data_IF_084260473018
#
_entry.id   IF_084260473018
#
_cell.length_a   1.000
_cell.length_b   1.000
_cell.length_c   1.000
_cell.angle_alpha   90.00
_cell.angle_beta   90.00
_cell.angle_gamma   90.00
#
_symmetry.space_group_name_H-M   'P 1'
#
loop_
_entity.id
_entity.type
_entity.pdbx_description
1 polymer ?
#
# COMPACT_ATOMS: atom_id res chain seq x y z
N UNK A 1 -1.98 -2.40 16.58
CA UNK A 1 -3.17 -2.90 15.67
C UNK A 1 -2.11 -2.26 14.12
N UNK A 2 -2.96 -3.28 13.23
CA UNK A 2 -2.28 -3.27 12.22
C UNK A 2 -3.12 -2.30 11.26
N UNK A 3 -2.54 -1.11 10.84
CA UNK A 3 -3.13 0.26 9.98
C UNK A 3 -2.87 0.32 8.61
N UNK A 4 -4.08 0.12 7.32
CA UNK A 4 -3.05 -0.05 6.07
C UNK A 4 -4.00 1.43 5.18
N UNK A 5 -3.67 1.72 4.74
CA UNK A 5 -3.79 2.65 3.56
C UNK A 5 -4.44 2.08 2.23
N UNK A 6 -5.37 2.64 1.63
CA UNK A 6 -6.05 2.40 0.56
C UNK A 6 -5.98 3.46 -0.24
N UNK A 7 -5.11 3.63 -1.24
CA UNK A 7 -4.96 4.99 -2.36
C UNK A 7 -6.02 4.27 -3.05
N UNK A 8 -7.16 5.26 -3.99
CA UNK A 8 -7.93 4.33 -4.85
C UNK A 8 -9.40 5.41 -4.98
N UNK A 9 -9.36 5.98 -6.26
CA UNK A 9 -10.31 7.06 -6.37
C UNK A 9 -11.21 6.58 -6.80
N UNK A 10 -11.70 5.10 -7.51
CA UNK A 10 -12.73 4.44 -7.79
C UNK A 10 -13.47 3.37 -6.38
N UNK A 11 -13.94 4.59 -6.03
CA UNK A 11 -15.06 3.95 -4.97
C UNK A 11 -15.39 2.43 -5.20
N UNK A 12 -16.05 1.56 -6.00
CA UNK A 12 -15.93 0.31 -6.13
C UNK A 12 -14.71 -0.73 -5.85
N UNK A 13 -13.73 0.03 -6.82
CA UNK A 13 -12.29 -0.75 -6.30
C UNK A 13 -11.72 -0.47 -4.98
N UNK A 14 -12.35 0.77 -4.52
CA UNK A 14 -11.55 1.17 -2.73
C UNK A 14 -12.46 -0.03 -2.00
N UNK A 15 -13.54 -0.39 -2.31
CA UNK A 15 -14.15 -0.89 -1.06
C UNK A 15 -13.70 -2.12 -1.67
N UNK A 16 -13.73 -2.62 -3.09
CA UNK A 16 -13.46 -4.14 -3.06
C UNK A 16 -11.68 -4.52 -2.38
N UNK A 17 -11.09 -3.75 -2.68
CA UNK A 17 -9.67 -4.09 -1.87
C UNK A 17 -9.44 -4.28 -0.40
N UNK A 18 -10.69 -3.11 0.34
CA UNK A 18 -10.73 -3.27 1.43
C UNK A 18 -11.61 -4.18 2.52
N UNK A 19 -12.29 -5.01 1.31
CA UNK A 19 -13.02 -5.60 1.57
C UNK A 19 -12.41 -7.42 1.50
N UNK A 20 -11.51 -7.22 0.50
CA UNK A 20 -10.37 -8.49 0.02
C UNK A 20 -9.39 -8.54 1.62
N UNK A 21 -8.80 -7.23 1.77
CA UNK A 21 -7.91 -7.22 3.29
C UNK A 21 -8.69 -7.45 4.28
N UNK A 22 -9.66 -7.40 4.63
CA UNK A 22 -10.65 -7.99 5.86
C UNK A 22 -11.00 -9.31 5.45
N UNK A 23 -11.17 -9.48 5.14
CA UNK A 23 -11.59 -11.00 4.62
C UNK A 23 -10.06 -11.76 4.84
N UNK A 24 -9.12 -11.66 4.75
CA UNK A 24 -7.82 -11.84 4.54
C UNK A 24 -7.35 -12.04 5.88
N UNK A 25 -7.52 -10.96 7.04
CA UNK A 25 -7.09 -10.96 8.17
C UNK A 25 -7.64 -9.73 9.09
N UNK A 26 -8.60 -10.09 10.23
CA UNK A 26 -9.47 -9.76 10.93
C UNK A 26 -8.09 -8.94 11.94
N UNK A 27 -9.16 -7.65 12.28
CA UNK A 27 -8.49 -6.34 13.94
C UNK A 27 -7.55 -5.92 12.87
N UNK A 28 -7.90 -5.57 11.51
CA UNK A 28 -7.14 -4.42 10.48
C UNK A 28 -8.20 -3.23 10.76
N UNK A 29 -7.10 -2.07 11.01
CA UNK A 29 -7.87 -0.71 10.76
C UNK A 29 -7.71 -0.09 9.25
N UNK A 30 -8.80 0.05 8.48
CA UNK A 30 -8.25 0.36 6.69
C UNK A 30 -8.96 1.82 6.63
N UNK A 31 -8.05 2.90 6.30
CA UNK A 31 -8.38 3.96 5.76
C UNK A 31 -8.55 4.14 4.14
N UNK A 32 -9.28 4.57 3.84
CA UNK A 32 -9.43 4.48 2.07
C UNK A 32 -9.51 6.04 2.16
N UNK A 33 -8.70 6.16 1.07
CA UNK A 33 -8.05 7.53 0.48
C UNK A 33 -8.75 8.19 -0.75
N UNK A 34 -9.10 8.97 -1.07
CA UNK A 34 -9.49 9.08 -2.47
C UNK A 34 -9.31 9.95 -3.69
N UNK A 35 -8.25 11.02 -2.92
CA UNK A 35 -7.13 11.82 -3.94
C UNK A 35 -6.14 11.57 -3.18
N UNK A 36 -5.57 12.43 -4.00
CA UNK A 36 -3.48 12.91 -3.84
C UNK A 36 -3.54 13.15 -2.52
N UNK A 37 -4.52 14.53 -2.35
CA UNK A 37 -3.68 15.23 -1.04
C UNK A 37 -4.77 14.67 0.47
N UNK A 38 -5.49 14.20 -0.08
CA UNK A 38 -6.15 13.23 1.53
C UNK A 38 -4.82 12.24 1.13
N UNK A 39 -4.32 11.58 0.45
CA UNK A 39 -3.29 10.71 1.03
C UNK A 39 -2.27 11.37 1.68
N UNK A 40 -1.70 12.18 0.92
CA UNK A 40 -0.79 12.87 1.31
C UNK A 40 -1.14 13.67 2.88
N UNK A 41 -1.85 14.12 3.27
CA UNK A 41 -2.48 14.44 4.36
C UNK A 41 -2.33 13.41 5.51
N UNK A 42 -2.42 12.05 5.13
CA UNK A 42 -2.85 10.91 6.05
C UNK A 42 -1.50 10.50 6.49
N UNK A 43 -0.77 10.43 5.14
CA UNK A 43 0.28 9.82 5.40
C UNK A 43 1.45 10.58 6.10
N UNK A 44 1.37 11.71 6.46
CA UNK A 44 1.88 12.69 7.04
C UNK A 44 1.85 12.55 8.73
N UNK A 45 0.56 12.23 9.26
CA UNK A 45 0.30 12.06 10.10
C UNK A 45 -0.33 11.03 11.46
N UNK A 46 -0.42 10.01 10.07
CA UNK A 46 -0.40 8.12 10.50
C UNK A 46 0.88 7.23 10.42
N UNK A 47 1.14 6.20 10.98
CA UNK A 47 1.96 5.57 10.85
C UNK A 47 1.11 4.11 10.15
N UNK A 48 1.32 3.61 8.93
CA UNK A 48 0.61 2.85 8.26
C UNK A 48 1.60 1.68 7.81
N UNK A 49 0.64 0.41 8.29
CA UNK A 49 1.77 -0.99 8.21
C UNK A 49 2.25 -1.64 6.74
N UNK A 50 1.28 -0.73 6.09
CA UNK A 50 1.35 -1.13 4.11
C UNK A 50 0.49 0.26 3.66
N UNK A 51 0.56 0.60 2.56
CA UNK A 51 -0.11 1.42 1.87
C UNK A 51 -0.65 0.14 0.39
N UNK A 52 -1.93 0.54 -0.49
CA UNK A 52 -2.13 -0.01 -1.20
C UNK A 52 -2.60 1.16 -2.25
N UNK A 53 -1.89 0.75 -3.23
CA UNK A 53 -1.74 2.29 -3.97
C UNK A 53 -2.12 2.32 -5.44
N UNK A 54 -3.18 3.07 -6.29
CA UNK A 54 -2.97 3.24 -7.79
C UNK A 54 -2.38 3.99 -8.00
N UNK A 55 -1.85 4.26 -9.18
CA UNK A 55 -0.64 5.31 -9.18
C UNK A 55 -1.55 6.22 -10.39
N UNK A 56 -2.89 5.62 -10.63
CA UNK A 56 -3.58 6.92 -11.23
C UNK A 56 -4.62 7.76 -10.77
N UNK A 57 -4.92 8.71 -9.98
CA UNK A 57 -5.58 9.22 -8.69
C UNK A 57 -6.15 10.86 -9.66
N UNK A 58 -8.01 10.45 -9.88
CA UNK A 58 -8.55 11.56 -10.58
C UNK A 58 -7.84 11.55 -12.18
N UNK A 59 -7.24 13.05 -12.28
CA UNK A 59 -7.41 13.20 -13.24
C UNK A 59 -4.85 13.35 -13.70
N UNK A 60 -4.99 12.97 -12.38
CA UNK A 60 -3.10 12.92 -12.00
C UNK A 60 -3.10 11.37 -12.24
N UNK A 61 -2.14 11.58 -13.88
CA UNK A 61 -1.90 10.29 -14.12
C UNK A 61 -0.16 9.70 -13.60
N UNK A 62 0.46 10.55 -12.58
CA UNK A 62 1.11 9.91 -12.00
C UNK A 62 1.21 10.69 -10.60
N UNK A 63 0.06 10.78 -10.20
CA UNK A 63 0.10 11.03 -8.73
C UNK A 63 0.52 9.83 -7.64
N UNK A 64 0.68 8.61 -7.76
CA UNK A 64 1.33 7.48 -7.21
C UNK A 64 2.67 7.36 -6.94
N UNK A 65 3.04 7.80 -8.25
CA UNK A 65 4.80 8.19 -8.28
C UNK A 65 4.84 9.07 -7.11
N UNK A 66 4.14 10.38 -7.29
CA UNK A 66 4.80 11.19 -6.07
C UNK A 66 4.30 10.42 -4.80
N UNK A 67 3.46 10.08 -4.61
CA UNK A 67 3.26 9.60 -3.10
C UNK A 67 3.97 8.79 -2.50
N UNK A 68 4.37 7.24 -3.65
CA UNK A 68 5.58 6.82 -3.42
C UNK A 68 6.92 7.35 -2.74
N UNK A 69 7.12 8.60 -3.32
CA UNK A 69 8.43 9.42 -2.99
C UNK A 69 7.91 10.33 -1.79
N UNK A 70 6.80 10.61 -1.25
CA UNK A 70 6.53 10.99 0.02
C UNK A 70 6.55 10.25 0.99
N UNK A 71 6.07 8.38 0.91
CA UNK A 71 6.26 7.72 2.06
C UNK A 71 8.08 7.34 2.03
N UNK A 72 8.41 7.35 1.23
CA UNK A 72 9.91 6.65 0.95
C UNK A 72 10.60 7.97 2.22
N UNK A 73 10.33 8.99 1.57
CA UNK A 73 11.11 10.69 2.69
C UNK A 73 10.71 10.19 3.70
N UNK A 74 9.41 10.07 4.40
CA UNK A 74 9.34 9.14 5.67
C UNK A 74 10.22 8.80 6.78
N UNK A 75 11.09 7.66 6.01
CA UNK A 75 11.95 6.21 6.32
C UNK A 75 11.15 5.57 7.31
N UNK A 76 10.03 5.62 7.13
CA UNK A 76 9.67 4.46 7.95
C UNK A 76 9.27 2.70 7.96
N UNK A 77 10.15 2.94 6.36
CA UNK A 77 10.08 1.46 5.68
C UNK A 77 8.56 0.85 5.45
N UNK A 78 7.72 1.68 5.42
CA UNK A 78 6.51 1.03 4.75
C UNK A 78 6.14 0.69 3.41
N UNK A 79 5.73 -0.20 2.97
CA UNK A 79 5.77 -1.03 2.11
C UNK A 79 4.49 -0.65 1.19
N UNK A 80 4.88 -0.39 -0.27
CA UNK A 80 3.87 -0.09 -0.81
C UNK A 80 3.41 -0.86 -2.32
N UNK A 81 2.37 -1.29 -2.22
CA UNK A 81 1.96 -2.11 -3.07
C UNK A 81 1.29 -1.69 -4.32
N UNK A 82 1.44 -1.66 -5.28
CA UNK A 82 0.91 -0.74 -5.80
C UNK A 82 -0.21 -1.57 -7.28
N UNK A 83 -1.26 -0.84 -7.40
CA UNK A 83 -2.35 -2.04 -8.18
C UNK A 83 -3.04 -1.32 -9.23
N UNK A 84 -2.86 -1.21 -10.50
CA UNK A 84 -2.98 0.18 -11.48
C UNK A 84 -3.49 -0.81 -12.87
N UNK A 85 -4.25 -0.30 -13.47
CA UNK A 85 -4.58 -0.53 -14.77
C UNK A 85 -3.58 -0.52 -15.57
N UNK A 86 -2.78 0.43 -15.44
CA UNK A 86 -1.59 0.51 -16.73
C UNK A 86 -0.64 -0.74 -16.62
N UNK A 87 0.17 -1.23 -17.53
CA UNK A 87 1.10 -2.47 -18.04
C UNK A 87 1.86 -2.28 -17.33
N UNK A 88 1.97 -3.99 -16.72
CA UNK A 88 2.74 -3.75 -15.51
C UNK A 88 4.11 -4.22 -16.05
N UNK A 89 4.40 -4.60 -17.55
CA UNK A 89 5.75 -4.97 -18.09
C UNK A 89 6.75 -3.88 -18.11
N UNK A 90 5.68 -2.24 -18.29
CA UNK A 90 6.80 -1.05 -18.48
C UNK A 90 6.89 -0.86 -16.96
N UNK A 91 5.82 -0.78 -16.46
CA UNK A 91 5.62 -0.07 -14.52
C UNK A 91 5.87 -0.46 -13.67
N UNK A 92 6.08 -2.18 -13.62
CA UNK A 92 6.69 -2.74 -12.94
C UNK A 92 8.74 -2.80 -12.00
N UNK A 93 8.95 -2.26 -13.45
CA UNK A 93 10.34 -1.84 -12.82
C UNK A 93 10.72 -0.81 -12.67
N UNK A 94 10.04 0.14 -13.06
CA UNK A 94 9.67 1.42 -12.69
C UNK A 94 9.38 1.92 -11.06
N UNK A 95 8.03 1.08 -10.27
CA UNK A 95 7.73 0.81 -9.05
C UNK A 95 8.67 0.00 -8.40
N UNK A 96 9.84 -0.44 -8.79
CA UNK A 96 10.69 -1.42 -7.67
C UNK A 96 11.77 0.06 -7.71
N UNK A 97 12.03 0.29 -8.64
CA UNK A 97 13.26 1.76 -8.83
C UNK A 97 12.82 2.39 -7.55
N UNK A 98 11.73 2.86 -7.44
CA UNK A 98 10.80 3.68 -6.45
C UNK A 98 10.75 3.22 -5.08
N UNK A 99 11.25 1.92 -4.88
CA UNK A 99 11.47 0.74 -3.46
C UNK A 99 9.65 0.54 -3.09
N UNK A 100 8.91 0.80 -4.26
CA UNK A 100 7.74 -0.20 -4.18
C UNK A 100 7.75 -0.89 -4.14
N UNK A 101 6.85 -2.08 -3.11
CA UNK A 101 7.21 -3.44 -3.05
C UNK A 101 6.48 -4.26 -4.36
N UNK A 102 5.72 -4.19 -4.75
CA UNK A 102 5.14 -5.05 -5.99
C UNK A 102 4.00 -4.37 -6.81
N UNK A 103 3.49 -4.93 -7.97
CA UNK A 103 2.85 -4.00 -8.43
C UNK A 103 1.78 -4.70 -9.05
N UNK A 104 0.73 -4.80 -9.14
CA UNK A 104 -0.63 -5.87 -9.62
C UNK A 104 -1.71 -5.18 -10.41
N UNK A 105 -1.43 -5.39 -11.48
CA UNK A 105 -2.34 -5.16 -12.87
C UNK A 105 -3.44 -5.29 -12.65
N UNK A 106 -4.49 -3.91 -12.58
CA UNK A 106 -5.81 -4.59 -12.30
C UNK A 106 -6.65 -5.59 -13.09
N UNK A 107 -5.77 -5.46 -14.58
CA UNK A 107 -6.82 -6.69 -15.35
C UNK A 107 -6.55 -7.71 -15.47
N UNK A 108 -5.32 -8.38 -14.85
CA UNK A 108 -4.80 -9.95 -15.14
C UNK A 108 -4.54 -10.13 -13.51
N UNK A 109 -5.08 -9.97 -12.29
CA UNK A 109 -4.82 -10.29 -11.15
C UNK A 109 -5.97 -10.60 -10.65
N UNK A 110 -6.44 -11.53 -9.91
CA UNK A 110 -7.57 -12.36 -8.90
C UNK A 110 -7.29 -11.86 -7.68
N UNK A 111 -8.48 -11.69 -6.60
CA UNK A 111 -8.50 -11.85 -5.62
C UNK A 111 -7.14 -12.42 -4.73
N UNK A 112 -7.24 -13.79 -5.31
CA UNK A 112 -6.17 -14.88 -4.60
C UNK A 112 -4.92 -14.15 -4.64
N UNK A 113 -4.37 -13.76 -5.93
CA UNK A 113 -2.82 -13.38 -5.89
C UNK A 113 -3.03 -11.79 -5.22
N UNK A 114 -3.89 -10.96 -5.33
CA UNK A 114 -3.97 -9.91 -4.13
C UNK A 114 -3.69 -9.75 -2.98
N UNK A 115 -4.53 -11.10 -2.21
CA UNK A 115 -4.66 -11.73 -0.71
C UNK A 115 -3.16 -12.53 -0.25
N UNK A 116 -2.68 -13.29 -1.37
CA UNK A 116 -1.26 -13.91 -0.98
C UNK A 116 -0.19 -12.68 -1.18
N UNK A 117 0.09 -11.82 -1.84
CA UNK A 117 0.98 -10.80 -1.99
C UNK A 117 0.79 -9.70 -0.85
N UNK A 118 -0.68 -9.32 -0.65
CA UNK A 118 -0.70 -8.57 0.76
C UNK A 118 -0.14 -9.40 2.02
N UNK A 119 -0.58 -10.50 2.17
CA UNK A 119 -0.38 -10.92 3.00
C UNK A 119 0.86 -11.47 3.51
N UNK A 120 2.31 -11.50 2.10
CA UNK A 120 3.41 -11.63 2.58
C UNK A 120 3.92 -10.30 2.93
N UNK A 121 3.45 -9.15 2.64
CA UNK A 121 3.81 -8.15 2.68
C UNK A 121 3.61 -8.07 4.29
N UNK A 122 2.53 -8.45 4.86
CA UNK A 122 2.72 -8.06 6.05
C UNK A 122 3.29 -9.16 6.92
N UNK A 123 3.48 -10.10 6.40
CA UNK A 123 4.48 -11.03 7.73
C UNK A 123 5.70 -10.75 7.20
N UNK A 124 6.50 -10.23 6.04
CA UNK A 124 7.64 -9.85 5.98
C UNK A 124 8.05 -8.41 7.12
N UNK A 125 6.94 -7.36 6.52
CA UNK A 125 7.05 -6.42 7.50
C UNK A 125 7.36 -6.73 9.42
N UNK A 126 6.30 -7.34 9.36
CA UNK A 126 5.97 -7.59 10.82
C UNK A 126 6.97 -8.36 11.32
N UNK A 127 7.78 -9.85 10.86
CA UNK A 127 8.55 -9.94 11.32
C UNK A 127 9.95 -9.30 11.06
N UNK A 128 9.98 -7.90 10.71
CA UNK A 128 11.47 -7.06 10.62
C UNK A 128 11.02 -5.68 11.82
N UNK A 129 9.95 -5.87 12.39
CA UNK A 129 9.15 -4.92 13.16
C UNK A 129 9.76 -5.28 14.33
N UNK A 130 9.75 -6.61 14.92
CA UNK A 130 9.93 -6.96 16.26
C UNK A 130 11.40 -6.62 16.77
N UNK A 131 12.25 -6.62 15.64
CA UNK A 131 13.51 -7.11 15.63
C UNK A 131 14.10 -5.67 15.85
N UNK A 132 13.70 -4.48 15.54
CA UNK A 132 13.94 -3.10 15.25
C UNK A 132 13.05 -2.69 16.45
N UNK A 133 12.12 -3.06 17.30
CA UNK A 133 11.59 -2.67 18.68
C UNK A 133 11.29 -3.11 20.09
N UNK A 134 11.52 -4.85 19.78
CA UNK A 134 11.50 -5.92 20.90
C UNK A 134 12.24 -4.93 22.04
N UNK A 135 14.05 -4.45 21.76
CA UNK A 135 14.86 -3.88 22.39
C UNK A 135 14.58 -3.66 23.35
N UNK A 136 13.98 -2.30 23.29
CA UNK A 136 13.23 -1.35 23.89
C UNK A 136 12.15 -1.55 24.68
N UNK A 137 11.66 -2.56 24.75
CA UNK A 137 10.91 -2.78 26.01
C UNK A 137 10.96 -3.38 27.29
N UNK A 138 12.53 -4.86 26.37
CA UNK A 138 12.97 -5.32 27.40
C UNK A 138 14.12 -4.85 27.87
N UNK A 139 14.05 -4.00 27.95
CA UNK A 139 15.14 -2.96 28.52
C UNK A 139 14.86 -3.64 29.45
#
# INVERSE_FOLDING_TARGET
>A
MTRIAVIEDDLPTSNQLAGWIRSAKSGIVIDQWFTRDEAEAALAREHYDAVVLDIELGRERHAGVALINAINKLRQGTPVLVVSAMPAAIYRSIMKALDAWDYLQKTTFEEADFIETFLDILRTTQAQAPASVAPAPVG
#
